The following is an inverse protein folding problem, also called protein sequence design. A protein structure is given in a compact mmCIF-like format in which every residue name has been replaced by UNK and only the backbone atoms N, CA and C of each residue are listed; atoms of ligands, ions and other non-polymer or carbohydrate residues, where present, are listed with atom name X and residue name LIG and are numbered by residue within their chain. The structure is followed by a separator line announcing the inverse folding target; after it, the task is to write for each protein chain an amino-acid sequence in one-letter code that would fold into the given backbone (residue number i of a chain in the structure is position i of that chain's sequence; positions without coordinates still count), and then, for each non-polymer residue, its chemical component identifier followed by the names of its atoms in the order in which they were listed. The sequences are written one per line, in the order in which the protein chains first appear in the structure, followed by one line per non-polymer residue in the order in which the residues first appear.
data_IF_911430810467
#
_entry.id   IF_911430810467
#
_cell.length_a   1.000
_cell.length_b   1.000
_cell.length_c   1.000
_cell.angle_alpha   90.00
_cell.angle_beta   90.00
_cell.angle_gamma   90.00
#
_symmetry.space_group_name_H-M   'P 1'
#
loop_
_entity.id
_entity.type
_entity.pdbx_description
1 polymer ?
#
# COMPACT_ATOMS: atom_id res chain seq x y z
N UNK A 1 5.84 -18.15 -8.20
CA UNK A 1 7.57 -17.38 -7.80
C UNK A 1 7.97 -18.61 -6.45
N UNK A 2 9.15 -18.70 -6.13
CA UNK A 2 9.67 -19.21 -5.18
C UNK A 2 10.43 -18.14 -4.46
N UNK A 3 10.15 -17.32 -3.69
CA UNK A 3 10.51 -16.57 -2.75
C UNK A 3 11.66 -16.93 -2.10
N UNK A 4 12.92 -16.80 -2.47
CA UNK A 4 13.76 -17.07 -1.17
C UNK A 4 13.82 -16.44 0.21
N UNK A 5 13.43 -16.98 1.32
CA UNK A 5 13.28 -16.82 2.12
C UNK A 5 14.83 -16.61 2.43
N UNK A 6 15.33 -15.24 2.45
CA UNK A 6 16.57 -14.37 3.33
C UNK A 6 16.29 -14.05 4.67
N UNK A 7 17.62 -14.62 5.53
CA UNK A 7 17.65 -14.23 6.86
C UNK A 7 17.64 -13.00 7.29
N UNK A 8 16.95 -12.72 8.35
CA UNK A 8 16.50 -11.58 8.85
C UNK A 8 17.75 -11.11 9.02
N UNK A 9 18.28 -9.61 8.28
CA UNK A 9 19.00 -8.84 9.34
C UNK A 9 19.00 -7.95 10.41
N UNK A 10 19.61 -8.29 11.31
CA UNK A 10 19.64 -7.89 12.95
C UNK A 10 19.54 -6.66 12.90
N UNK A 11 18.08 -6.15 13.54
CA UNK A 11 17.98 -4.95 14.52
C UNK A 11 18.22 -3.58 13.94
N UNK A 12 17.48 -3.31 12.70
CA UNK A 12 17.13 -1.86 12.61
C UNK A 12 15.58 -1.87 13.17
N UNK A 13 15.56 -0.54 13.69
CA UNK A 13 14.35 -0.64 14.13
C UNK A 13 13.44 0.48 12.63
N UNK A 14 12.89 -0.76 12.04
CA UNK A 14 11.68 -0.58 10.79
C UNK A 14 10.84 0.92 11.23
N UNK A 15 11.15 2.21 11.05
CA UNK A 15 10.43 3.45 10.86
C UNK A 15 10.15 3.35 9.05
N UNK A 16 9.00 3.44 8.50
CA UNK A 16 9.12 3.89 6.92
C UNK A 16 7.50 4.55 6.70
N UNK A 17 7.23 5.71 6.41
CA UNK A 17 6.29 6.82 5.92
C UNK A 17 6.13 6.35 3.92
N UNK A 18 4.97 6.05 4.17
CA UNK A 18 4.44 5.84 2.66
C UNK A 18 3.58 7.04 1.96
N UNK A 19 3.59 8.00 0.88
CA UNK A 19 2.52 8.44 0.84
C UNK A 19 2.18 7.49 -0.45
N UNK A 20 0.83 7.91 -0.74
CA UNK A 20 -0.20 7.70 -2.44
C UNK A 20 -0.66 9.12 -2.89
N UNK A 21 -1.01 9.46 -4.25
CA UNK A 21 -1.83 10.02 -4.11
C UNK A 21 -1.61 10.01 -6.18
N UNK A 22 -3.36 9.94 -6.12
CA UNK A 22 -3.40 10.39 -7.86
C UNK A 22 -3.48 11.60 -8.03
N UNK A 23 -2.12 12.24 -9.04
CA UNK A 23 -1.76 13.56 -9.07
C UNK A 23 -2.65 13.67 -10.11
N UNK A 24 -3.75 13.64 -10.88
CA UNK A 24 -4.36 13.96 -11.90
C UNK A 24 -3.94 14.78 -13.13
N UNK A 25 -2.64 14.17 -13.34
CA UNK A 25 -1.50 14.18 -14.45
C UNK A 25 -1.33 16.02 -14.00
N UNK A 26 -0.80 16.18 -13.05
CA UNK A 26 -0.52 17.95 -12.66
C UNK A 26 -1.90 18.99 -12.88
N UNK A 27 -2.97 18.33 -13.30
CA UNK A 27 -3.99 18.98 -13.24
C UNK A 27 -4.83 19.83 -12.31
N UNK A 28 -4.39 19.22 -10.81
CA UNK A 28 -5.32 20.03 -9.71
C UNK A 28 -6.61 19.17 -9.44
N UNK A 29 -7.46 19.44 -9.23
CA UNK A 29 -8.93 19.27 -9.17
C UNK A 29 -9.61 19.66 -10.31
N UNK A 30 -9.12 19.71 -11.46
CA UNK A 30 -9.57 20.95 -12.42
C UNK A 30 -9.77 19.48 -13.60
N UNK A 31 -9.75 19.84 -14.78
CA UNK A 31 -9.20 18.60 -16.18
C UNK A 31 -8.31 18.29 -15.77
N UNK A 32 -7.75 17.20 -15.85
CA UNK A 32 -6.55 16.60 -16.52
C UNK A 32 -5.58 16.69 -17.06
N UNK A 33 -4.57 17.41 -17.04
CA UNK A 33 -3.44 17.87 -18.40
C UNK A 33 -3.15 17.67 -20.06
N UNK A 34 -3.67 16.45 -19.25
CA UNK A 34 -3.72 15.71 -20.74
C UNK A 34 -4.98 15.91 -21.46
N UNK A 35 -6.32 15.80 -20.68
CA UNK A 35 -7.51 16.77 -21.76
C UNK A 35 -7.58 17.95 -21.95
N UNK A 36 -6.57 18.29 -21.09
CA UNK A 36 -6.57 20.29 -21.75
C UNK A 36 -5.62 20.48 -23.26
N UNK A 37 -4.34 19.55 -23.47
CA UNK A 37 -3.48 19.09 -24.11
C UNK A 37 -4.31 18.59 -25.84
N UNK A 38 -4.94 17.62 -25.39
CA UNK A 38 -5.96 17.25 -26.27
C UNK A 38 -7.23 18.63 -26.84
N UNK A 39 -7.67 19.70 -26.16
CA UNK A 39 -8.52 20.31 -26.10
C UNK A 39 -7.35 21.37 -27.26
N UNK A 40 -6.52 21.99 -26.75
CA UNK A 40 -5.78 22.68 -27.52
C UNK A 40 -5.09 22.24 -29.01
N UNK A 41 -4.75 20.95 -28.71
CA UNK A 41 -4.48 20.23 -30.11
C UNK A 41 -5.80 20.29 -31.44
N UNK A 42 -6.79 19.88 -30.76
CA UNK A 42 -8.22 20.38 -31.68
C UNK A 42 -8.06 21.45 -32.08
N UNK A 43 -7.89 22.41 -31.40
CA UNK A 43 -8.14 24.37 -31.75
C UNK A 43 -6.99 24.62 -32.80
N UNK A 44 -5.39 24.27 -32.48
CA UNK A 44 -4.22 24.83 -33.11
C UNK A 44 -4.43 23.97 -35.00
N UNK A 45 -5.07 22.49 -34.57
CA UNK A 45 -4.68 21.89 -35.76
C UNK A 45 -6.34 21.16 -36.87
N UNK A 46 -7.41 21.77 -36.34
CA UNK A 46 -8.63 22.13 -36.34
C UNK A 46 -9.04 20.07 -37.01
N UNK A 47 -8.74 19.47 -35.77
CA UNK A 47 -9.53 18.38 -35.46
C UNK A 47 -8.77 17.30 -36.55
N UNK A 48 -7.92 17.52 -37.01
CA UNK A 48 -7.31 16.80 -37.76
C UNK A 48 -6.15 15.49 -37.26
N UNK A 49 -6.51 14.38 -37.11
CA UNK A 49 -5.30 13.33 -36.61
C UNK A 49 -3.74 13.49 -36.62
N UNK A 50 -3.39 14.63 -36.40
CA UNK A 50 -2.37 14.65 -36.51
C UNK A 50 -1.21 14.04 -35.09
N UNK A 51 0.08 13.22 -35.78
CA UNK A 51 0.60 12.43 -34.47
C UNK A 51 0.92 13.50 -33.62
N UNK A 52 0.23 14.47 -33.01
CA UNK A 52 1.07 15.67 -31.89
C UNK A 52 2.04 15.29 -31.67
N UNK A 53 3.06 15.99 -31.85
CA UNK A 53 4.03 16.43 -31.69
C UNK A 53 3.94 17.32 -30.41
N UNK A 54 4.15 15.73 -28.94
CA UNK A 54 3.30 16.44 -27.65
C UNK A 54 4.20 17.35 -27.23
N UNK A 55 5.44 17.19 -27.35
CA UNK A 55 6.60 18.05 -26.68
C UNK A 55 6.55 19.58 -27.43
N UNK A 56 5.89 19.87 -28.58
CA UNK A 56 5.95 21.56 -28.44
C UNK A 56 4.39 22.30 -28.16
N UNK A 57 3.78 21.26 -27.97
CA UNK A 57 2.44 21.64 -27.33
C UNK A 57 2.53 21.27 -25.80
N UNK A 58 3.54 20.92 -25.62
CA UNK A 58 3.31 20.55 -23.80
C UNK A 58 4.40 22.00 -23.48
N UNK A 59 5.24 22.32 -24.23
CA UNK A 59 6.34 22.74 -23.87
C UNK A 59 5.27 24.64 -23.46
N UNK A 60 4.47 25.16 -24.57
CA UNK A 60 3.62 26.28 -24.72
C UNK A 60 3.18 26.24 -23.44
N UNK A 61 2.03 25.10 -23.37
CA UNK A 61 1.20 24.80 -21.77
C UNK A 61 1.95 25.36 -20.88
N UNK A 62 2.78 24.45 -20.40
CA UNK A 62 3.47 24.35 -19.32
C UNK A 62 4.35 25.66 -18.95
N UNK A 63 4.65 26.71 -19.64
CA UNK A 63 4.69 27.65 -19.85
C UNK A 63 3.69 28.96 -19.22
N UNK A 64 2.37 28.13 -19.53
CA UNK A 64 0.97 29.27 -19.24
C UNK A 64 0.24 29.59 -18.23
N UNK A 65 0.44 28.02 -17.78
CA UNK A 65 -0.23 27.43 -16.47
C UNK A 65 -0.27 27.12 -15.71
N UNK A 66 -1.20 26.80 -14.58
CA UNK A 66 -1.27 26.56 -12.93
C UNK A 66 -0.96 25.37 -12.66
N UNK A 67 -0.25 24.46 -13.43
CA UNK A 67 0.46 23.06 -13.29
C UNK A 67 2.02 23.59 -12.65
N UNK A 68 2.57 24.68 -13.10
CA UNK A 68 3.48 24.94 -12.36
C UNK A 68 3.26 25.34 -10.41
N UNK A 69 2.33 25.85 -10.11
CA UNK A 69 1.63 26.22 -9.26
C UNK A 69 1.46 24.85 -8.29
N UNK A 70 0.69 24.05 -9.32
CA UNK A 70 0.25 22.41 -8.35
C UNK A 70 1.72 21.52 -8.41
N UNK A 71 2.23 21.76 -9.51
CA UNK A 71 3.78 20.79 -8.88
C UNK A 71 4.59 21.52 -7.92
N UNK A 72 4.56 22.62 -7.49
CA UNK A 72 4.81 23.68 -6.47
C UNK A 72 4.16 22.87 -5.33
N UNK A 73 2.91 22.73 -5.26
CA UNK A 73 2.43 22.72 -3.61
C UNK A 73 2.46 21.11 -3.78
N UNK A 74 2.26 20.39 -4.55
CA UNK A 74 2.54 19.16 -4.04
C UNK A 74 4.28 18.64 -3.79
N UNK A 75 4.99 19.73 -4.28
CA UNK A 75 6.73 19.75 -3.86
C UNK A 75 6.40 20.12 -2.75
N UNK A 76 6.05 21.17 -2.18
CA UNK A 76 6.13 21.49 -0.92
C UNK A 76 5.33 20.65 -0.19
N UNK A 77 4.23 20.01 0.05
CA UNK A 77 3.60 18.62 0.25
C UNK A 77 4.10 17.63 1.34
N UNK A 78 4.99 17.34 -0.06
CA UNK A 78 5.56 15.70 -0.26
C UNK A 78 6.94 16.33 0.43
N UNK A 79 7.77 17.22 0.31
CA UNK A 79 8.56 17.50 1.18
C UNK A 79 8.30 17.44 2.93
N UNK A 80 7.52 17.79 3.28
CA UNK A 80 6.73 18.65 4.32
C UNK A 80 6.44 17.07 4.94
N UNK A 81 5.91 16.15 4.45
CA UNK A 81 5.44 14.66 5.02
C UNK A 81 6.86 14.24 5.29
N UNK A 82 7.94 14.31 4.62
CA UNK A 82 9.38 13.49 4.92
C UNK A 82 9.38 12.32 4.85
N UNK A 83 8.65 11.67 3.25
CA UNK A 83 8.19 10.19 3.31
C UNK A 83 9.71 9.64 2.71
N UNK A 84 9.69 8.34 3.07
CA UNK A 84 10.24 6.98 2.79
C UNK A 84 10.11 6.49 1.09
N UNK A 85 8.79 7.00 1.04
CA UNK A 85 8.03 6.47 -0.33
C UNK A 85 7.03 7.02 -0.67
N UNK A 86 6.86 8.01 -1.63
CA UNK A 86 5.81 8.53 -2.46
C UNK A 86 5.49 8.23 -3.95
N UNK A 87 4.78 7.14 -3.94
CA UNK A 87 3.87 7.07 -4.98
C UNK A 87 2.76 7.48 -5.69
N UNK A 88 2.83 8.28 -6.82
CA UNK A 88 2.14 8.23 -7.83
C UNK A 88 1.03 8.10 -8.65
N UNK A 89 -0.09 8.18 -9.02
CA UNK A 89 -1.01 7.56 -10.00
C UNK A 89 -0.91 8.47 -11.25
N UNK A 90 -1.30 8.58 -12.11
CA UNK A 90 -1.62 8.98 -13.04
C UNK A 90 -0.26 10.17 -13.43
N UNK A 91 0.17 9.75 -13.34
CA UNK A 91 2.12 10.53 -13.40
C UNK A 91 2.33 10.70 -15.11
N UNK A 92 2.50 11.84 -15.80
CA UNK A 92 2.93 11.85 -16.96
C UNK A 92 4.24 11.74 -17.05
N UNK A 93 5.11 10.43 -17.36
CA UNK A 93 6.26 10.71 -17.45
C UNK A 93 6.68 11.27 -18.59
N UNK A 94 8.08 11.53 -18.86
CA UNK A 94 8.48 12.41 -19.24
C UNK A 94 7.78 13.83 -20.52
N UNK A 95 6.99 14.61 -19.74
CA UNK A 95 6.89 15.83 -19.55
C UNK A 95 7.64 16.66 -18.92
N UNK A 96 7.77 17.62 -19.56
CA UNK A 96 8.35 19.02 -19.02
C UNK A 96 8.40 19.15 -17.17
N UNK A 97 7.00 19.48 -17.06
CA UNK A 97 6.41 19.19 -15.95
C UNK A 97 6.85 18.41 -14.95
N UNK A 98 6.90 17.16 -15.50
CA UNK A 98 7.48 15.78 -14.19
C UNK A 98 9.44 15.73 -14.78
N UNK A 99 9.45 16.22 -15.46
CA UNK A 99 11.24 16.40 -15.18
C UNK A 99 11.46 17.53 -14.48
N UNK A 100 10.98 18.91 -14.70
CA UNK A 100 11.09 19.77 -13.70
C UNK A 100 11.02 19.73 -11.88
N UNK A 101 9.70 18.24 -11.96
CA UNK A 101 9.20 18.02 -10.50
C UNK A 101 10.63 16.80 -9.83
N UNK A 102 11.07 15.80 -10.88
CA UNK A 102 12.30 15.27 -10.86
C UNK A 102 13.05 15.58 -10.91
N UNK A 103 13.21 16.78 -10.75
CA UNK A 103 14.94 17.67 -10.89
C UNK A 103 14.76 18.51 -9.49
N UNK A 104 13.60 18.89 -8.78
CA UNK A 104 13.31 19.43 -7.50
C UNK A 104 13.44 18.55 -6.14
N UNK A 105 13.23 17.53 -7.01
CA UNK A 105 13.35 15.65 -5.84
C UNK A 105 14.51 15.55 -5.60
N UNK A 106 15.52 15.52 -6.71
CA UNK A 106 16.94 15.38 -6.47
C UNK A 106 17.18 14.15 -7.31
N UNK A 107 16.13 13.31 -7.99
CA UNK A 107 16.53 12.39 -8.73
C UNK A 107 16.76 12.00 -9.61
N UNK A 108 18.19 13.10 -10.21
CA UNK A 108 19.26 12.89 -10.91
C UNK A 108 20.08 13.59 -10.46
N UNK A 109 20.33 13.35 -9.09
CA UNK A 109 21.97 13.73 -8.63
C UNK A 109 22.07 12.23 -7.79
N UNK A 110 23.41 11.62 -8.48
CA UNK A 110 23.80 10.47 -7.53
C UNK A 110 23.43 10.57 -6.41
N UNK A 111 23.80 11.57 -5.47
CA UNK A 111 23.60 12.02 -4.22
C UNK A 111 22.60 12.13 -3.41
N UNK A 112 21.18 12.41 -4.72
CA UNK A 112 20.02 12.96 -4.32
C UNK A 112 19.51 12.21 -3.36
N UNK A 113 18.07 13.08 -2.62
CA UNK A 113 17.00 12.62 -1.64
C UNK A 113 16.47 11.11 -2.12
N UNK A 114 16.24 11.32 -3.27
CA UNK A 114 14.93 10.57 -3.80
C UNK A 114 15.71 9.98 -5.40
N UNK A 115 15.07 8.59 -5.69
CA UNK A 115 15.62 8.23 -6.88
C UNK A 115 13.66 7.25 -6.90
N UNK A 116 13.89 8.20 -8.51
CA UNK A 116 13.02 7.46 -9.29
C UNK A 116 12.50 5.86 -9.67
N UNK A 117 11.33 5.52 -9.42
CA UNK A 117 11.36 4.42 -10.21
C UNK A 117 9.64 4.33 -10.46
N UNK A 118 9.78 3.28 -12.07
CA UNK A 118 8.66 2.97 -12.29
C UNK A 118 8.44 1.37 -13.10
N UNK A 119 7.68 1.29 -13.34
CA UNK A 119 7.53 0.45 -14.04
C UNK A 119 7.87 0.60 -15.75
N UNK A 120 7.86 -0.61 -16.72
CA UNK A 120 8.09 -0.43 -17.76
C UNK A 120 7.60 0.45 -18.55
N UNK A 121 8.08 1.68 -19.38
CA UNK A 121 7.64 3.05 -19.57
C UNK A 121 6.95 2.27 -21.11
N UNK A 122 5.77 2.06 -21.91
CA UNK A 122 4.97 2.02 -22.76
C UNK A 122 4.85 3.28 -23.34
N UNK A 123 5.21 3.68 -24.12
CA UNK A 123 5.24 4.70 -25.61
C UNK A 123 3.43 4.51 -26.46
N UNK A 124 2.89 3.54 -25.10
CA UNK A 124 1.46 3.47 -25.73
C UNK A 124 0.54 4.63 -24.93
N UNK A 125 0.68 4.61 -23.98
CA UNK A 125 -0.12 5.12 -22.70
C UNK A 125 1.15 6.59 -22.15
N UNK A 126 0.75 7.51 -21.72
CA UNK A 126 1.41 8.32 -20.81
C UNK A 126 1.80 8.70 -19.71
N UNK A 127 0.40 7.92 -18.75
CA UNK A 127 0.14 7.97 -17.58
C UNK A 127 0.71 6.42 -16.73
N UNK A 128 1.16 6.88 -15.61
CA UNK A 128 2.14 5.69 -14.99
C UNK A 128 1.98 5.69 -14.15
N UNK A 129 2.02 4.99 -12.92
CA UNK A 129 2.12 4.67 -11.73
C UNK A 129 3.81 4.74 -11.00
N UNK A 130 4.16 5.57 -10.42
CA UNK A 130 5.51 5.79 -9.93
C UNK A 130 5.97 5.99 -8.80
N UNK A 131 7.00 5.22 -8.44
CA UNK A 131 7.75 5.64 -7.20
C UNK A 131 8.91 6.44 -7.05
N UNK A 132 8.63 7.29 -5.47
CA UNK A 132 10.33 7.87 -5.53
C UNK A 132 10.48 7.26 -4.22
N UNK A 133 11.41 6.40 -4.37
CA UNK A 133 12.17 5.88 -3.29
C UNK A 133 13.10 6.81 -2.58
N UNK A 134 13.22 6.96 -1.00
CA UNK A 134 14.44 7.60 -0.44
C UNK A 134 15.80 6.55 -1.09
N UNK A 135 16.49 7.40 -1.32
CA UNK A 135 18.42 6.98 -1.75
C UNK A 135 18.91 6.17 -0.72
N UNK A 136 18.51 5.11 0.00
CA UNK A 136 18.88 4.57 0.86
C UNK A 136 19.52 2.75 0.79
N UNK A 137 20.00 2.56 -0.57
CA UNK A 137 19.69 1.53 -1.10
C UNK A 137 19.24 0.19 -0.78
N UNK A 138 17.75 0.47 0.20
CA UNK A 138 16.51 -0.39 0.46
C UNK A 138 15.87 -0.95 -0.24
N UNK A 139 16.05 -0.27 -1.83
CA UNK A 139 14.94 -1.00 -2.64
C UNK A 139 15.63 -1.55 -3.59
N UNK A 140 14.58 -3.28 -4.02
CA UNK A 140 14.97 -3.95 -4.99
C UNK A 140 13.68 -3.99 -5.64
N UNK A 141 14.16 -3.83 -6.84
CA UNK A 141 12.80 -4.10 -8.47
C UNK A 141 12.51 -5.19 -8.25
N UNK A 142 11.29 -5.93 -7.76
CA UNK A 142 10.71 -7.13 -7.95
C UNK A 142 9.62 -6.77 -9.87
N UNK A 143 10.28 -8.06 -10.45
CA UNK A 143 9.21 -8.26 -11.86
C UNK A 143 8.29 -8.63 -11.50
N UNK A 144 6.83 -7.63 -11.79
CA UNK A 144 5.60 -8.06 -11.90
C UNK A 144 5.62 -9.44 -12.70
N UNK A 145 4.38 -10.40 -12.19
CA UNK A 145 4.08 -11.59 -13.14
C UNK A 145 3.34 -10.92 -14.17
N UNK A 146 2.64 -10.01 -13.69
CA UNK A 146 1.84 -8.95 -14.64
C UNK A 146 1.88 -7.40 -15.03
N UNK A 147 2.27 -6.94 -16.36
CA UNK A 147 2.01 -5.39 -16.35
C UNK A 147 0.65 -5.40 -16.97
N UNK A 148 0.11 -3.97 -16.41
CA UNK A 148 -1.03 -3.31 -17.32
C UNK A 148 -0.81 -2.35 -17.99
N UNK A 149 -0.44 -1.78 -19.06
CA UNK A 149 -0.16 -0.51 -19.54
C UNK A 149 0.94 0.51 -18.47
N UNK A 150 1.68 0.01 -17.50
CA UNK A 150 2.20 1.16 -16.66
C UNK A 150 1.39 1.38 -15.86
N UNK A 151 0.08 0.25 -14.80
CA UNK A 151 -0.63 0.76 -14.30
C UNK A 151 -0.53 0.18 -12.67
N UNK A 152 0.74 -0.30 -12.73
CA UNK A 152 0.70 -1.64 -11.48
C UNK A 152 2.32 -2.16 -11.74
N UNK A 153 2.82 -1.10 -10.22
CA UNK A 153 4.29 -1.42 -10.41
C UNK A 153 4.54 -1.84 -8.62
N UNK A 154 5.31 -2.89 -8.87
CA UNK A 154 5.61 -3.74 -7.70
C UNK A 154 6.99 -3.72 -7.28
N UNK A 155 7.36 -3.48 -6.08
CA UNK A 155 8.92 -3.52 -5.55
C UNK A 155 9.09 -3.81 -4.16
N UNK A 156 10.17 -4.27 -3.44
CA UNK A 156 10.97 -3.91 -2.44
C UNK A 156 11.31 -3.22 -1.94
N UNK A 157 10.81 -2.58 -0.61
CA UNK A 157 11.46 -1.65 -0.07
C UNK A 157 11.89 -1.69 1.40
N UNK A 158 13.18 -2.49 2.11
CA UNK A 158 13.24 -2.95 2.95
C UNK A 158 12.57 -4.25 3.33
N UNK A 159 11.46 -4.97 4.25
CA UNK A 159 11.17 -6.34 4.07
C UNK A 159 9.76 -6.27 3.54
N UNK A 160 9.46 -5.23 3.09
CA UNK A 160 7.93 -5.07 2.03
C UNK A 160 7.84 -5.17 1.25
N UNK A 161 6.82 -5.81 0.58
CA UNK A 161 6.33 -6.10 -0.51
C UNK A 161 5.56 -4.32 -1.39
N UNK A 162 5.53 -3.33 -1.69
CA UNK A 162 4.76 -2.52 -2.38
C UNK A 162 4.27 -2.81 -3.46
N UNK A 163 2.92 -2.37 -3.43
CA UNK A 163 2.08 -2.66 -5.04
C UNK A 163 1.50 -1.43 -5.15
N UNK A 164 2.17 -0.77 -6.00
CA UNK A 164 1.29 0.82 -6.38
C UNK A 164 0.97 0.37 -7.46
N UNK A 165 -0.77 0.92 -7.43
CA UNK A 165 -1.47 0.36 -8.69
C UNK A 165 -2.57 2.17 -8.72
N UNK A 166 -3.00 2.24 -10.18
CA UNK A 166 -3.77 2.80 -10.80
C UNK A 166 -4.99 1.66 -11.00
N UNK A 167 -5.32 1.42 -10.92
CA UNK A 167 -6.42 0.32 -11.32
C UNK A 167 -7.39 0.41 -12.41
N UNK A 168 -7.81 -0.34 -13.92
CA UNK A 168 -8.76 0.47 -14.77
C UNK A 168 -10.29 0.56 -14.19
N UNK A 169 -10.68 1.15 -14.91
CA UNK A 169 -12.38 1.26 -14.47
C UNK A 169 -13.18 0.17 -14.98
N UNK A 170 -13.70 -1.00 -14.82
CA UNK A 170 -14.21 -2.32 -15.64
C UNK A 170 -15.94 -1.66 -16.51
N UNK A 171 -15.07 -1.28 -17.91
CA UNK A 171 -15.73 -0.77 -18.77
C UNK A 171 -17.56 -1.26 -18.59
N UNK A 172 -17.75 -2.29 -17.98
CA UNK A 172 -19.17 -3.08 -17.39
C UNK A 172 -19.57 -2.28 -16.71
N UNK A 173 -19.56 -1.63 -15.82
CA UNK A 173 -19.95 -0.16 -15.23
C UNK A 173 -20.43 1.02 -16.13
N UNK A 174 -20.06 0.99 -16.96
CA UNK A 174 -20.28 2.18 -17.42
C UNK A 174 -21.29 1.91 -18.40
N UNK A 175 -22.51 2.43 -18.52
CA UNK A 175 -23.88 2.96 -18.91
C UNK A 175 -24.14 2.80 -20.11
N UNK A 176 -22.75 3.04 -21.08
CA UNK A 176 -22.64 3.36 -22.21
C UNK A 176 -21.79 1.56 -23.08
N UNK A 177 -22.21 0.57 -21.91
CA UNK A 177 -20.80 -0.34 -21.94
C UNK A 177 -21.45 -1.32 -23.48
N UNK A 178 -20.43 -1.57 -24.43
CA UNK A 178 -21.08 -2.09 -25.72
C UNK A 178 -20.06 -3.79 -26.08
N UNK A 179 -20.33 -4.57 -27.12
CA UNK A 179 -19.69 -5.57 -27.34
C UNK A 179 -18.21 -4.90 -27.61
N UNK A 180 -17.87 -3.38 -27.70
CA UNK A 180 -16.48 -3.13 -28.64
C UNK A 180 -15.73 -3.00 -26.94
N UNK A 181 -16.51 -2.84 -26.22
CA UNK A 181 -15.73 -2.99 -24.62
C UNK A 181 -15.50 -4.45 -24.14
N UNK A 182 -16.31 -5.15 -24.83
CA UNK A 182 -15.64 -6.86 -23.75
C UNK A 182 -14.75 -7.15 -23.55
N UNK A 183 -13.57 -7.12 -24.35
CA UNK A 183 -12.32 -7.40 -24.41
C UNK A 183 -11.41 -6.68 -23.69
N UNK A 184 -11.97 -5.36 -22.90
CA UNK A 184 -10.84 -4.12 -21.85
C UNK A 184 -11.40 -4.64 -20.65
N UNK A 185 -13.08 -5.20 -20.49
CA UNK A 185 -13.83 -5.59 -19.83
C UNK A 185 -12.73 -6.71 -19.32
N UNK A 186 -12.95 -8.08 -20.03
CA UNK A 186 -12.37 -9.22 -19.98
C UNK A 186 -10.45 -8.92 -19.41
N UNK A 187 -10.27 -7.79 -19.82
CA UNK A 187 -8.89 -7.42 -19.31
C UNK A 187 -8.66 -6.82 -17.87
N UNK A 188 -9.32 -6.21 -17.71
CA UNK A 188 -9.55 -5.80 -16.10
C UNK A 188 -9.88 -6.89 -15.11
N UNK A 189 -10.80 -7.28 -15.74
CA UNK A 189 -11.23 -8.94 -14.54
C UNK A 189 -10.10 -10.24 -14.45
N UNK A 190 -9.32 -9.78 -15.35
CA UNK A 190 -7.94 -10.25 -15.64
C UNK A 190 -6.92 -9.85 -14.59
N UNK A 191 -7.07 -8.72 -15.27
CA UNK A 191 -5.58 -7.82 -13.95
C UNK A 191 -6.10 -8.22 -12.59
N UNK A 192 -7.33 -7.83 -12.21
CA UNK A 192 -7.85 -8.37 -10.93
C UNK A 192 -7.23 -9.70 -10.32
N UNK A 193 -7.57 -11.02 -10.98
CA UNK A 193 -7.23 -12.39 -10.80
C UNK A 193 -5.96 -12.30 -10.78
N UNK A 194 -5.00 -12.10 -11.34
CA UNK A 194 -3.74 -11.91 -11.40
C UNK A 194 -3.04 -11.45 -10.04
N UNK A 195 -3.71 -10.25 -9.64
CA UNK A 195 -3.05 -9.60 -8.47
C UNK A 195 -3.46 -10.58 -7.27
N UNK A 196 -4.91 -11.09 -7.23
CA UNK A 196 -5.27 -12.21 -6.41
C UNK A 196 -4.22 -13.52 -6.38
N UNK A 197 -3.99 -14.28 -7.28
CA UNK A 197 -3.20 -15.03 -7.33
C UNK A 197 -1.88 -14.85 -7.01
N UNK A 198 -0.84 -13.46 -6.89
CA UNK A 198 0.30 -13.26 -6.38
C UNK A 198 0.00 -13.08 -4.92
N UNK A 199 -1.06 -12.46 -4.41
CA UNK A 199 -1.43 -12.66 -2.68
C UNK A 199 -1.32 -13.84 -2.12
N UNK A 200 -2.04 -14.61 -3.09
CA UNK A 200 -2.76 -16.00 -2.58
C UNK A 200 -1.61 -16.18 -1.87
N UNK A 201 -1.57 -17.00 -0.62
CA UNK A 201 -1.00 -17.66 -0.10
C UNK A 201 -0.02 -16.99 0.68
N UNK A 202 -0.29 -15.29 0.79
CA UNK A 202 1.12 -14.28 1.00
C UNK A 202 0.93 -13.72 2.55
N UNK A 203 -0.18 -14.26 3.02
CA UNK A 203 -0.81 -13.48 4.78
C UNK A 203 0.34 -12.89 4.96
N UNK A 204 1.55 -14.15 5.73
CA UNK A 204 2.24 -13.99 6.30
C UNK A 204 3.40 -13.45 6.02
N UNK A 205 3.22 -12.70 4.50
CA UNK A 205 4.37 -11.93 4.11
C UNK A 205 3.71 -10.35 4.31
N UNK A 206 4.71 -9.28 4.61
CA UNK A 206 4.50 -8.08 4.44
C UNK A 206 4.69 -7.54 2.96
N UNK A 207 2.89 -7.74 2.85
CA UNK A 207 2.92 -7.05 1.52
C UNK A 207 1.89 -6.16 1.84
N UNK A 208 1.87 -4.40 1.34
CA UNK A 208 1.23 -3.21 1.10
C UNK A 208 0.69 -3.51 -0.42
N UNK A 209 -0.88 -3.24 -0.52
CA UNK A 209 -1.41 -2.61 -2.15
C UNK A 209 -1.89 -1.45 -1.76
N UNK A 210 -1.63 -0.82 -2.30
CA UNK A 210 -1.58 0.62 -2.45
C UNK A 210 -2.43 1.46 -3.17
N UNK A 211 -2.89 2.70 -3.60
CA UNK A 211 -3.17 3.28 -4.81
C UNK A 211 -4.60 3.48 -5.12
N UNK A 212 -4.88 4.19 -6.34
CA UNK A 212 -6.10 4.72 -6.67
C UNK A 212 -6.63 2.99 -7.24
N UNK A 213 -7.56 2.50 -6.27
CA UNK A 213 -8.26 1.26 -7.11
C UNK A 213 -8.80 1.08 -7.57
N UNK A 214 -9.84 2.62 -7.75
CA UNK A 214 -11.54 2.31 -9.01
C UNK A 214 -12.59 1.51 -8.36
N UNK A 215 -12.22 1.48 -6.76
CA UNK A 215 -13.79 0.63 -6.47
C UNK A 215 -14.25 1.65 -5.73
N UNK A 216 -15.73 1.91 -6.80
CA UNK A 216 -16.49 3.01 -5.58
C UNK A 216 -17.75 2.82 -5.47
N UNK A 217 -18.51 1.27 -5.68
CA UNK A 217 -19.95 1.44 -5.07
C UNK A 217 -19.78 -0.31 -5.13
N UNK A 218 -20.62 -0.56 -3.83
CA UNK A 218 -20.83 -1.98 -3.91
C UNK A 218 -21.90 -2.66 -4.80
N UNK A 219 -21.91 -3.59 -5.96
CA UNK A 219 -22.67 -4.14 -6.49
C UNK A 219 -22.26 -3.91 -7.81
N UNK A 220 -20.94 -3.65 -8.24
CA UNK A 220 -20.33 -3.08 -9.71
C UNK A 220 -19.67 -4.34 -9.45
N UNK A 221 -19.10 -4.52 -11.21
CA UNK A 221 -17.81 -5.41 -11.48
C UNK A 221 -16.93 -4.97 -11.09
N UNK A 222 -16.27 -3.98 -10.89
CA UNK A 222 -14.82 -3.92 -9.92
C UNK A 222 -15.19 -4.05 -8.68
N UNK A 223 -16.07 -3.59 -7.90
CA UNK A 223 -16.36 -4.20 -6.67
C UNK A 223 -16.41 -5.40 -6.40
N UNK A 224 -17.14 -6.30 -7.27
CA UNK A 224 -17.18 -7.93 -7.55
C UNK A 224 -15.77 -8.43 -7.29
N UNK A 225 -14.94 -7.84 -8.50
CA UNK A 225 -13.41 -8.44 -8.51
C UNK A 225 -12.71 -7.76 -7.25
N UNK A 226 -12.99 -6.87 -6.47
CA UNK A 226 -12.03 -6.45 -5.55
C UNK A 226 -12.16 -7.25 -4.57
N UNK A 227 -13.72 -7.72 -3.78
CA UNK A 227 -14.27 -8.62 -2.82
C UNK A 227 -13.11 -9.44 -2.40
N UNK A 228 -13.14 -10.18 -3.89
CA UNK A 228 -11.88 -11.19 -3.37
C UNK A 228 -10.60 -11.33 -2.86
N UNK A 229 -10.23 -10.83 -2.53
CA UNK A 229 -8.63 -9.93 -1.50
C UNK A 229 -9.08 -10.04 -0.57
N UNK A 230 -9.99 -9.93 -0.21
CA UNK A 230 -10.48 -10.44 1.75
C UNK A 230 -10.80 -11.66 2.08
N UNK A 231 -11.02 -12.47 1.15
CA UNK A 231 -11.11 -13.84 1.20
C UNK A 231 -9.86 -14.50 2.14
N UNK A 232 -10.08 -15.69 2.96
CA UNK A 232 -9.31 -16.70 3.72
C UNK A 232 -8.25 -16.67 3.05
N UNK A 233 -8.00 -17.08 1.57
CA UNK A 233 -7.03 -17.67 0.86
C UNK A 233 -5.86 -16.56 0.16
N UNK A 234 -6.49 -15.05 0.57
CA UNK A 234 -5.60 -13.76 0.44
C UNK A 234 -5.54 -13.19 1.64
N UNK A 235 -6.80 -12.91 2.44
CA UNK A 235 -6.43 -12.20 3.46
C UNK A 235 -6.26 -11.05 3.93
N UNK A 236 -6.27 -10.04 2.74
CA UNK A 236 -5.84 -8.24 2.92
C UNK A 236 -6.86 -7.82 4.25
N UNK A 237 -5.99 -7.07 4.68
CA UNK A 237 -7.07 -6.44 5.31
C UNK A 237 -6.64 -4.73 4.76
N UNK A 238 -8.11 -3.82 5.31
CA UNK A 238 -7.72 -2.28 4.91
C UNK A 238 -7.38 -1.41 6.09
N UNK A 239 -6.28 -1.03 5.76
CA UNK A 239 -5.81 -0.06 7.07
C UNK A 239 -6.86 0.75 7.62
N UNK A 240 -7.36 1.65 6.67
CA UNK A 240 -8.44 2.69 7.42
C UNK A 240 -9.90 2.09 7.94
N UNK A 241 -10.30 1.02 7.65
CA UNK A 241 -11.11 0.36 8.25
C UNK A 241 -10.85 -0.27 9.80
N UNK A 242 -9.46 -1.27 9.42
CA UNK A 242 -8.94 -1.92 10.74
C UNK A 242 -8.24 -0.31 11.89
N UNK A 243 -8.13 0.86 11.47
CA UNK A 243 -8.16 1.78 12.84
C UNK A 243 -9.23 2.42 12.92
N UNK A 244 -10.44 1.84 12.95
CA UNK A 244 -11.98 2.46 13.17
C UNK A 244 -12.34 3.42 12.16
N UNK A 245 -11.57 3.68 10.84
CA UNK A 245 -11.69 4.43 9.70
C UNK A 245 -13.39 4.06 9.56
N UNK A 246 -14.16 5.11 8.88
CA UNK A 246 -15.88 4.43 8.12
C UNK A 246 -15.48 4.55 6.78
N UNK A 247 -16.18 3.73 6.06
CA UNK A 247 -16.51 2.74 4.90
C UNK A 247 -16.47 4.01 3.89
N UNK A 248 -17.60 4.99 4.34
CA UNK A 248 -18.08 6.12 3.43
C UNK A 248 -16.94 7.19 3.89
N UNK A 249 -15.84 7.23 3.59
CA UNK A 249 -14.77 7.85 3.66
C UNK A 249 -14.83 8.73 2.26
N UNK A 250 -14.23 9.77 2.04
CA UNK A 250 -13.69 10.61 0.37
C UNK A 250 -12.76 10.57 0.52
N UNK A 251 -12.53 9.76 -0.77
CA UNK A 251 -11.10 9.92 -1.18
C UNK A 251 -11.12 10.76 -2.53
N UNK A 252 -11.78 10.66 -3.24
CA UNK A 252 -12.03 11.16 -4.50
C UNK A 252 -13.53 12.15 -4.97
N UNK A 253 -13.16 13.64 -5.52
CA UNK A 253 -14.52 14.66 -5.97
C UNK A 253 -14.10 14.51 -7.30
N UNK A 254 -15.30 14.94 -7.76
CA UNK A 254 -15.84 15.97 -9.86
C UNK A 254 -16.33 16.62 -9.68
N UNK A 255 -16.08 17.20 -10.59
CA UNK A 255 -17.01 18.61 -10.78
C UNK A 255 -18.38 18.65 -10.57
N UNK A 256 -19.31 17.31 -11.12
CA UNK A 256 -20.66 16.49 -11.06
C UNK A 256 -21.20 16.40 -9.29
N UNK A 257 -20.17 16.37 -8.39
CA UNK A 257 -20.77 16.17 -7.08
C UNK A 257 -20.42 14.54 -6.71
N UNK A 258 -20.01 13.79 -7.49
CA UNK A 258 -19.31 12.65 -7.21
C UNK A 258 -18.46 12.61 -6.17
N UNK A 259 -18.81 11.84 -4.87
CA UNK A 259 -17.73 11.91 -4.05
C UNK A 259 -17.73 10.38 -3.36
N UNK A 260 -16.43 9.82 -3.28
CA UNK A 260 -16.77 7.90 -3.46
C UNK A 260 -15.35 7.81 -3.00
N UNK A 261 -15.04 6.81 -2.58
CA UNK A 261 -13.68 6.29 -1.81
C UNK A 261 -13.00 5.87 -2.97
N UNK A 262 -12.06 5.98 -3.51
CA UNK A 262 -11.31 5.37 -4.76
C UNK A 262 -9.96 4.63 -4.28
N UNK A 263 -9.39 5.24 -3.18
CA UNK A 263 -7.77 5.14 -3.11
C UNK A 263 -8.05 4.14 -1.74
N UNK A 264 -7.37 3.21 -1.89
CA UNK A 264 -6.84 1.86 -0.73
C UNK A 264 -5.73 2.00 -0.10
N UNK A 265 -5.24 1.78 1.00
CA UNK A 265 -4.26 0.94 1.19
C UNK A 265 -4.76 -0.49 2.01
N UNK A 266 -4.25 -1.71 1.20
CA UNK A 266 -4.74 -2.86 1.97
C UNK A 266 -3.41 -3.47 2.31
N UNK A 267 -3.81 -4.12 3.45
CA UNK A 267 -2.22 -4.53 3.70
C UNK A 267 -2.47 -6.43 4.18
N UNK A 268 -1.40 -7.59 4.08
CA UNK A 268 -1.38 -8.48 4.67
C UNK A 268 -1.26 -8.54 6.40
N UNK A 269 -1.94 -9.75 6.71
CA UNK A 269 -1.88 -10.02 8.21
C UNK A 269 -0.38 -9.92 8.65
N UNK A 270 0.41 -10.47 8.09
CA UNK A 270 1.78 -10.07 8.71
C UNK A 270 2.27 -8.77 8.60
N UNK A 271 1.20 -8.02 8.09
CA UNK A 271 2.08 -6.16 8.32
C UNK A 271 1.68 -5.71 9.56
N UNK A 272 0.37 -6.41 9.41
CA UNK A 272 -0.41 -5.56 11.11
C UNK A 272 -0.13 -6.91 12.29
N UNK A 273 0.22 -7.65 12.44
CA UNK A 273 1.09 -8.56 13.39
C UNK A 273 2.65 -7.95 13.90
N UNK A 274 2.89 -7.56 13.32
CA UNK A 274 4.66 -6.98 13.68
C UNK A 274 4.80 -5.32 13.87
N UNK A 275 3.89 -4.62 13.50
CA UNK A 275 3.96 -3.38 13.20
C UNK A 275 3.26 -2.29 13.81
N UNK A 276 3.20 -1.56 14.32
CA UNK A 276 2.13 -0.01 14.42
C UNK A 276 1.82 0.26 13.50
N UNK A 277 0.91 0.69 13.18
CA UNK A 277 0.70 1.41 11.77
C UNK A 277 -0.34 2.54 12.49
N UNK A 278 -0.48 3.77 11.27
CA UNK A 278 -1.60 4.73 11.32
C UNK A 278 -1.72 5.17 9.30
N UNK A 279 -2.89 5.21 9.86
CA UNK A 279 -3.47 5.30 7.66
C UNK A 279 -3.52 7.12 8.26
N UNK A 280 -3.73 8.07 7.53
CA UNK A 280 -4.45 9.03 7.35
C UNK A 280 -4.66 9.87 6.14
N UNK A 281 -5.45 10.44 6.11
CA UNK A 281 -5.98 11.32 4.34
C UNK A 281 -5.69 12.49 4.44
N UNK A 282 -4.96 13.24 3.51
CA UNK A 282 -4.34 14.69 3.58
C UNK A 282 -5.46 15.27 2.07
N UNK A 283 -6.32 16.05 2.85
CA UNK A 283 -6.55 17.23 3.89
C UNK A 283 -7.43 15.80 4.64
N UNK A 284 -7.35 16.36 6.01
CA UNK A 284 -7.86 15.24 6.91
C UNK A 284 -9.22 15.41 7.25
N UNK A 285 -10.29 16.72 6.82
CA UNK A 285 -11.90 16.94 6.79
C UNK A 285 -12.39 16.86 5.51
N UNK A 286 -13.13 15.81 5.29
CA UNK A 286 -13.84 16.09 4.35
C UNK A 286 -14.38 17.81 3.85
N UNK A 287 -14.50 18.84 4.67
CA UNK A 287 -15.02 20.20 4.22
C UNK A 287 -13.58 20.70 3.52
N UNK A 288 -12.49 20.22 4.50
CA UNK A 288 -11.61 20.86 3.83
C UNK A 288 -11.25 20.41 2.07
N UNK A 289 -11.07 18.86 2.18
CA UNK A 289 -10.77 18.55 0.94
C UNK A 289 -11.98 19.27 -0.04
N UNK A 290 -13.70 19.15 0.08
CA UNK A 290 -14.39 19.66 -0.61
C UNK A 290 -13.75 21.37 -1.54
N UNK A 291 -13.57 22.03 -0.28
CA UNK A 291 -13.54 23.58 -0.57
C UNK A 291 -12.59 23.82 -0.52
N UNK A 292 -11.14 23.62 -0.40
CA UNK A 292 -10.06 24.14 -0.18
C UNK A 292 -8.80 23.62 -1.14
N UNK A 293 -9.13 22.04 -1.15
CA UNK A 293 -8.36 21.12 -1.62
C UNK A 293 -8.08 20.97 -2.89
N UNK A 294 -7.14 21.66 -4.09
CA UNK A 294 -7.26 22.08 -5.26
C UNK A 294 -5.89 21.26 -5.74
N UNK A 295 -4.91 20.87 -4.86
CA UNK A 295 -3.96 20.14 -5.51
C UNK A 295 -4.45 18.22 -6.70
N UNK A 296 -5.17 18.01 -5.99
CA UNK A 296 -5.56 16.86 -7.48
C UNK A 296 -7.14 16.68 -6.29
N UNK A 297 -7.76 16.04 -7.52
CA UNK A 297 -9.15 15.85 -7.34
C UNK A 297 -9.24 14.31 -6.55
N UNK A 298 -8.51 13.74 -5.93
CA UNK A 298 -8.02 12.79 -4.93
C UNK A 298 -7.21 13.49 -3.53
N UNK A 299 -7.80 13.05 -2.78
CA UNK A 299 -7.05 13.12 -1.10
C UNK A 299 -5.20 12.02 -1.66
N UNK A 300 -4.34 12.65 -0.72
CA UNK A 300 -3.37 11.74 -0.76
C UNK A 300 -3.70 10.97 0.70
N UNK A 301 -3.19 9.69 0.43
CA UNK A 301 -3.05 8.83 1.59
C UNK A 301 -1.83 8.67 2.03
N UNK A 302 -1.07 8.78 3.14
CA UNK A 302 0.02 8.62 4.11
C UNK A 302 -0.41 7.42 5.27
N UNK A 303 0.54 6.79 5.15
CA UNK A 303 0.79 5.36 5.87
C UNK A 303 2.34 5.39 6.26
N UNK A 304 2.32 5.37 8.38
CA UNK A 304 3.16 5.62 8.86
C UNK A 304 3.29 3.77 9.38
N UNK A 305 4.51 3.16 9.25
CA UNK A 305 4.55 1.81 9.78
C UNK A 305 6.00 1.52 10.61
N UNK A 306 5.97 1.87 11.92
CA UNK A 306 7.02 1.50 13.01
C UNK A 306 7.00 0.18 13.75
N UNK A 307 8.38 -0.24 13.67
CA UNK A 307 8.57 -1.64 14.46
C UNK A 307 7.94 -1.53 15.54
N UNK A 308 6.67 -2.65 16.06
CA UNK A 308 6.37 -3.01 17.47
C UNK A 308 7.60 -2.80 18.44
N UNK A 309 7.80 -2.42 18.73
CA UNK A 309 8.89 -2.10 19.79
C UNK A 309 8.44 -3.40 21.26
N UNK A 310 7.31 -3.98 20.92
CA UNK A 310 6.81 -5.14 21.67
C UNK A 310 7.02 -6.16 21.03
N UNK A 311 7.45 -6.38 19.61
CA UNK A 311 8.54 -7.48 19.83
C UNK A 311 9.16 -8.14 20.52
N UNK A 312 10.10 -7.37 20.93
CA UNK A 312 11.11 -7.95 22.37
C UNK A 312 10.60 -8.54 23.39
N UNK A 313 9.36 -7.60 23.74
CA UNK A 313 8.43 -8.55 24.66
C UNK A 313 7.01 -9.24 23.98
N UNK A 314 7.11 -9.24 23.01
CA UNK A 314 5.21 -9.84 22.68
C UNK A 314 5.42 -10.99 22.05
N UNK A 315 6.92 -11.78 21.56
CA UNK A 315 7.21 -13.10 21.04
C UNK A 315 6.94 -13.70 22.67
N UNK A 316 7.88 -12.92 23.63
CA UNK A 316 7.58 -13.77 25.22
C UNK A 316 6.21 -13.67 25.63
N UNK A 317 5.50 -12.95 25.36
CA UNK A 317 4.03 -12.80 25.53
C UNK A 317 3.09 -13.99 24.73
N UNK A 318 3.10 -13.93 23.40
CA UNK A 318 2.34 -14.89 22.50
C UNK A 318 3.20 -16.50 23.17
N UNK A 319 4.55 -16.96 23.10
CA UNK A 319 5.53 -17.85 23.31
C UNK A 319 4.21 -17.86 24.99
N UNK A 320 4.15 -17.60 25.72
CA UNK A 320 3.82 -17.16 27.06
C UNK A 320 2.29 -17.63 27.22
N UNK A 321 1.16 -17.15 26.39
CA UNK A 321 0.04 -17.14 26.11
C UNK A 321 -0.51 -18.54 25.42
N UNK A 322 0.66 -18.87 24.58
CA UNK A 322 0.29 -20.51 24.18
C UNK A 322 0.73 -21.34 25.00
N UNK A 323 1.75 -20.78 25.80
CA UNK A 323 2.41 -21.90 27.10
C UNK A 323 1.15 -21.95 28.10
N UNK A 324 0.69 -20.98 28.48
CA UNK A 324 -0.45 -21.06 29.37
C UNK A 324 -2.30 -21.65 29.00
N UNK A 325 -2.50 -21.52 27.58
CA UNK A 325 -3.51 -21.89 27.06
C UNK A 325 -3.08 -23.37 26.82
N UNK A 326 -1.64 -23.92 26.55
CA UNK A 326 -2.21 -25.54 26.73
C UNK A 326 -1.91 -26.01 28.18
N UNK A 327 -0.95 -25.19 29.34
CA UNK A 327 -1.23 -25.75 30.48
C UNK A 327 -2.41 -25.09 31.21
N UNK A 328 -3.65 -24.57 30.97
CA UNK A 328 -4.85 -24.72 30.73
C UNK A 328 -5.90 -25.71 30.76
N UNK A 329 -5.37 -26.27 29.28
CA UNK A 329 -6.26 -27.35 28.80
C UNK A 329 -5.43 -28.62 29.60
N UNK A 330 -4.32 -29.00 30.15
CA UNK A 330 -3.72 -30.23 30.59
C UNK A 330 -3.56 -30.03 32.15
N UNK A 331 -3.81 -29.36 32.49
CA UNK A 331 -4.11 -28.76 33.87
C UNK A 331 -5.39 -27.97 34.32
N UNK A 332 -6.70 -28.89 34.36
CA UNK A 332 -8.16 -27.68 34.02
C UNK A 332 -8.18 -27.87 35.38
N UNK A 333 -7.97 -28.13 36.45
CA UNK A 333 -8.88 -28.22 37.75
C UNK A 333 -7.57 -27.71 39.31
N UNK A 334 -6.43 -27.51 38.81
CA UNK A 334 -5.41 -26.81 39.41
C UNK A 334 -4.67 -27.49 40.34
N UNK A 335 -3.80 -27.15 41.07
CA UNK A 335 -3.31 -27.78 42.37
C UNK A 335 -2.40 -29.08 42.01
N UNK A 336 -1.73 -29.49 40.98
CA UNK A 336 -0.80 -30.53 40.95
C UNK A 336 0.00 -29.93 40.56
N UNK A 337 1.07 -30.57 40.70
CA UNK A 337 3.08 -30.08 40.92
C UNK A 337 3.66 -30.89 39.70
N UNK A 338 4.11 -30.02 38.60
CA UNK A 338 4.69 -30.93 37.84
C UNK A 338 6.31 -30.46 37.68
N UNK A 339 7.48 -30.99 37.52
CA UNK A 339 9.04 -30.63 37.27
C UNK A 339 8.75 -29.94 35.84
N UNK A 340 9.63 -29.13 36.02
CA UNK A 340 10.15 -28.35 34.12
C UNK A 340 10.37 -29.30 33.04
N UNK A 341 10.85 -30.46 33.53
CA UNK A 341 11.11 -31.64 32.34
C UNK A 341 9.47 -32.08 32.46
N UNK A 342 8.70 -32.24 32.83
CA UNK A 342 7.42 -33.03 32.59
C UNK A 342 6.77 -31.82 31.99
N UNK A 343 6.74 -30.45 32.39
CA UNK A 343 6.06 -29.25 31.76
C UNK A 343 6.43 -29.43 30.20
N UNK A 344 7.86 -29.38 29.74
CA UNK A 344 8.65 -29.34 28.72
C UNK A 344 7.98 -30.46 27.80
N UNK A 345 8.03 -31.80 28.59
CA UNK A 345 7.43 -32.78 27.69
C UNK A 345 6.04 -33.03 27.20
N UNK A 346 5.52 -32.04 27.66
CA UNK A 346 4.04 -32.32 27.59
C UNK A 346 3.53 -31.61 26.56
N UNK A 347 4.56 -30.20 26.73
CA UNK A 347 4.50 -28.93 25.51
C UNK A 347 4.86 -29.65 24.04
N UNK A 348 5.85 -30.69 24.53
CA UNK A 348 6.33 -31.32 23.30
C UNK A 348 5.58 -32.63 22.92
N UNK A 349 4.73 -32.90 23.31
CA UNK A 349 3.64 -34.10 23.11
C UNK A 349 2.41 -33.17 22.41
N UNK A 350 2.40 -32.18 22.88
CA UNK A 350 1.19 -31.36 21.72
C UNK A 350 1.78 -30.64 20.30
N UNK A 351 2.89 -30.75 20.70
CA UNK A 351 3.88 -30.67 19.08
C UNK A 351 3.73 -28.78 18.90
N UNK A 352 3.87 -28.15 20.49
CA UNK A 352 4.47 -27.05 20.75
C UNK A 352 6.01 -26.97 21.31
N UNK A 353 6.69 -26.19 20.16
CA UNK A 353 8.30 -26.66 20.65
C UNK A 353 8.29 -24.84 20.72
N UNK A 354 8.55 -23.61 21.89
CA UNK A 354 8.72 -22.92 22.06
C UNK A 354 10.41 -22.64 22.24
N UNK A 355 10.95 -21.37 21.07
CA UNK A 355 12.22 -21.66 20.61
C UNK A 355 12.93 -21.29 22.46
N UNK A 356 12.51 -20.60 23.17
CA UNK A 356 13.01 -20.15 24.28
C UNK A 356 12.22 -20.40 25.34
N UNK A 357 12.00 -21.88 25.87
CA UNK A 357 11.25 -22.49 26.53
C UNK A 357 11.59 -22.10 28.04
N UNK A 358 12.84 -21.85 28.99
CA UNK A 358 12.57 -21.69 29.62
C UNK A 358 12.13 -19.83 30.42
N UNK A 359 12.29 -19.18 29.05
CA UNK A 359 11.92 -17.72 29.19
C UNK A 359 10.58 -17.76 29.01
N UNK A 360 9.90 -18.12 28.55
CA UNK A 360 8.65 -18.46 28.18
C UNK A 360 8.05 -18.89 29.71
N UNK A 361 8.55 -19.47 30.25
CA UNK A 361 8.05 -20.14 31.82
C UNK A 361 8.27 -18.89 32.78
N UNK A 362 9.51 -18.69 32.80
CA UNK A 362 9.49 -17.39 33.64
C UNK A 362 8.45 -16.36 33.49
N UNK A 363 8.55 -15.59 32.29
CA UNK A 363 7.43 -14.99 31.67
C UNK A 363 5.87 -15.33 32.32
N UNK A 364 5.24 -16.63 32.43
CA UNK A 364 4.56 -17.28 32.98
C UNK A 364 4.39 -17.03 34.46
N UNK A 365 5.82 -17.03 34.95
CA UNK A 365 5.61 -17.20 36.26
C UNK A 365 5.65 -16.01 36.74
N UNK A 366 6.22 -14.69 36.30
CA UNK A 366 6.00 -13.20 36.17
C UNK A 366 4.44 -12.85 36.73
N UNK A 367 4.11 -13.17 35.35
CA UNK A 367 2.77 -12.98 35.29
C UNK A 367 1.43 -13.38 36.04
N UNK A 368 2.12 -14.46 36.80
CA UNK A 368 1.10 -15.14 37.89
C UNK A 368 0.13 -16.20 37.42
N UNK A 369 0.59 -16.87 36.29
CA UNK A 369 -0.18 -17.75 35.83
C UNK A 369 -0.21 -19.00 35.87
N UNK A 370 1.38 -19.20 36.65
CA UNK A 370 1.78 -20.59 37.35
C UNK A 370 2.37 -20.04 38.18
N UNK A 371 2.68 -20.73 39.63
CA UNK A 371 3.28 -20.76 40.56
C UNK A 371 4.40 -21.25 40.77
N UNK A 372 5.91 -21.15 40.50
CA UNK A 372 6.97 -21.49 41.11
C UNK A 372 7.13 -22.16 42.50
N UNK A 373 6.54 -23.28 42.95
CA UNK A 373 7.19 -23.78 43.95
C UNK A 373 8.94 -23.86 44.39
N UNK A 374 9.50 -23.54 43.78
CA UNK A 374 10.99 -24.12 44.32
C UNK A 374 11.52 -25.20 43.73
N UNK A 375 12.90 -25.52 43.88
CA UNK A 375 13.38 -26.62 43.65
C UNK A 375 13.05 -27.43 41.54
N UNK A 376 12.48 -26.17 41.10
CA UNK A 376 12.09 -26.20 39.63
C UNK A 376 10.67 -27.21 39.42
N UNK A 377 10.16 -26.66 40.32
CA UNK A 377 8.41 -27.83 40.22
C UNK A 377 7.37 -26.16 40.28
N UNK A 378 6.80 -26.24 39.05
CA UNK A 378 5.51 -25.90 38.89
C UNK A 378 3.92 -26.15 39.25
N UNK A 379 3.13 -25.07 39.59
CA UNK A 379 1.47 -25.79 39.67
C UNK A 379 0.98 -24.53 39.44
N UNK A 380 -0.57 -24.70 38.72
CA UNK A 380 -1.36 -23.64 38.38
C UNK A 380 -1.99 -22.91 39.31
#
# INVERSE_FOLDING_TARGET
MTFCALSSAKGMDIKMKIVSLNINSFGGDGKPFFEKLKELAREEYGGKKTKLCCDDALSRWDLEINCSSICESILVLVNKMDADIILFQEYYINSYVAEKFEEEMGCKDKDGKYVLKCNHITNKRPLHTVAFCRNNNTYEEVKPQFDFEGRVFVFKYKDFYIIDAHMPLNPKDDERYSENDKKRAEEVEKLWEKIRECLKDKKDERVIFIGDLNVYQRGTHQYESFVPLFKSDVDMRDLWLEQDGKDNAITYKNKEETKTRLDYALVTPGVLEGYKYTMSMIPESDEEFEKDWHISDHRMLVVDIEENDMRKNDYKNTESRILYSVLERMFPDGGETYTFEEVKRLFEEEGVYPKNFEDALSTCVEEGWIIDCGNGNYTR
#
